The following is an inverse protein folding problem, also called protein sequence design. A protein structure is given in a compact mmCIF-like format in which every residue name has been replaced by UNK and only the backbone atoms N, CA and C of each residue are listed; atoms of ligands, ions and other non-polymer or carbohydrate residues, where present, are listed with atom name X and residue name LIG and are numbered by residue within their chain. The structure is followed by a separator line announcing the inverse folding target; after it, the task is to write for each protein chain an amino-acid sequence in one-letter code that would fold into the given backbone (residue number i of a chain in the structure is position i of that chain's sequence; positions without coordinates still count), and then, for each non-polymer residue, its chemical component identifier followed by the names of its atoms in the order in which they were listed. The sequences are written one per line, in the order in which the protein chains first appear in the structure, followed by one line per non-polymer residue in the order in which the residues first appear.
data_IF_711750091230
#
_entry.id   IF_711750091230
#
_cell.length_a   1.000
_cell.length_b   1.000
_cell.length_c   1.000
_cell.angle_alpha   90.00
_cell.angle_beta   90.00
_cell.angle_gamma   90.00
#
_symmetry.space_group_name_H-M   'P 1'
#
loop_
_entity.id
_entity.type
_entity.pdbx_description
1 polymer ?
#
# COMPACT_ATOMS: atom_id res chain seq x y z
N UNK A 1 -11.04 -5.19 12.95
CA UNK A 1 -10.57 -4.51 12.05
C UNK A 1 -11.11 -4.00 11.13
N UNK A 2 -11.74 -2.51 10.93
CA UNK A 2 -12.38 -1.94 10.15
C UNK A 2 -11.40 -0.74 9.26
N UNK A 3 -10.73 -0.14 10.82
CA UNK A 3 -10.24 1.26 10.38
C UNK A 3 -8.85 0.30 9.80
N UNK A 4 -8.61 -0.24 10.29
CA UNK A 4 -7.33 -1.02 9.40
C UNK A 4 -7.14 -1.34 7.99
N UNK A 5 -7.94 -1.71 7.32
CA UNK A 5 -8.31 -2.00 5.97
C UNK A 5 -8.38 -0.23 5.27
N UNK A 6 -9.27 0.48 6.06
CA UNK A 6 -9.33 1.79 5.38
C UNK A 6 -8.18 2.75 5.41
N UNK A 7 -7.14 2.39 6.59
CA UNK A 7 -5.33 2.79 6.11
C UNK A 7 -4.82 2.03 5.14
N UNK A 8 -4.84 0.84 4.68
CA UNK A 8 -4.25 0.26 4.07
C UNK A 8 -4.57 0.63 2.06
N UNK A 9 -5.87 0.55 2.13
CA UNK A 9 -6.29 1.88 1.25
C UNK A 9 -5.62 2.80 0.43
N UNK A 10 -5.72 3.59 1.76
CA UNK A 10 -5.11 5.32 2.11
C UNK A 10 -3.76 5.25 1.39
N UNK A 11 -2.71 3.81 1.95
CA UNK A 11 -1.32 3.66 1.85
C UNK A 11 -0.63 3.83 0.41
N UNK A 12 -1.44 3.05 -0.72
CA UNK A 12 -1.37 3.53 -2.36
C UNK A 12 -1.22 5.16 -2.44
N UNK A 13 -2.28 5.86 -1.39
CA UNK A 13 -2.13 7.34 -1.83
C UNK A 13 -1.07 7.98 -1.24
N UNK A 14 -0.72 7.28 0.07
CA UNK A 14 0.68 8.13 1.09
C UNK A 14 1.83 7.76 0.21
N UNK A 15 1.70 6.56 -0.36
CA UNK A 15 3.46 6.10 -1.47
C UNK A 15 3.33 6.76 -2.32
N UNK A 16 1.98 6.90 -3.35
CA UNK A 16 2.26 7.71 -4.60
C UNK A 16 3.03 9.45 -4.05
N UNK A 17 2.46 9.57 -2.79
CA UNK A 17 2.99 11.53 -2.60
C UNK A 17 4.67 11.22 -2.13
N UNK A 18 4.77 9.98 -1.38
CA UNK A 18 6.44 10.36 -1.34
C UNK A 18 7.12 9.91 -2.33
N UNK A 19 6.66 9.32 -3.59
CA UNK A 19 7.44 8.81 -4.56
C UNK A 19 7.63 10.19 -5.28
N UNK A 20 6.17 11.32 -4.98
CA UNK A 20 6.65 12.39 -5.90
C UNK A 20 7.43 13.53 -5.20
N UNK A 21 7.51 13.36 -3.58
CA UNK A 21 8.54 14.13 -3.30
C UNK A 21 9.81 13.57 -3.23
N UNK A 22 10.15 12.19 -3.22
CA UNK A 22 11.45 11.63 -4.08
C UNK A 22 11.95 12.14 -5.07
N UNK A 23 11.12 12.18 -6.55
CA UNK A 23 11.23 12.84 -7.61
C UNK A 23 11.32 14.15 -7.73
N UNK A 24 11.02 14.85 -6.97
CA UNK A 24 11.41 16.22 -6.54
C UNK A 24 12.62 16.40 -5.76
N UNK A 25 12.84 15.90 -5.15
CA UNK A 25 14.52 15.62 -4.07
C UNK A 25 15.39 15.45 -5.50
N UNK A 26 14.98 14.68 -6.13
CA UNK A 26 16.56 14.00 -6.99
C UNK A 26 16.57 14.63 -8.18
N UNK A 27 15.38 15.77 -8.74
CA UNK A 27 15.84 16.84 -9.23
C UNK A 27 16.02 17.78 -8.94
N UNK A 28 16.45 18.41 -7.62
CA UNK A 28 16.98 19.21 -7.38
C UNK A 28 18.41 18.71 -6.26
N UNK A 29 19.02 17.74 -7.26
CA UNK A 29 20.30 16.78 -7.12
C UNK A 29 20.89 16.09 -5.92
N UNK A 30 19.43 15.99 -5.03
CA UNK A 30 19.59 15.10 -3.86
C UNK A 30 19.92 13.56 -3.82
N UNK A 31 21.33 12.95 -3.66
CA UNK A 31 21.28 11.88 -3.74
C UNK A 31 21.49 11.14 -2.19
N UNK A 32 20.95 10.05 -1.59
CA UNK A 32 21.10 9.74 -0.51
C UNK A 32 21.83 8.58 -0.52
N UNK A 33 23.65 9.27 -0.53
CA UNK A 33 24.34 7.92 -0.26
C UNK A 33 24.89 7.87 1.20
N UNK A 34 24.20 8.28 2.24
CA UNK A 34 25.42 8.41 3.35
C UNK A 34 24.37 9.08 4.64
N UNK A 35 24.53 8.29 5.59
CA UNK A 35 24.18 8.98 6.75
C UNK A 35 23.38 10.24 6.99
N UNK A 36 24.50 11.07 6.72
CA UNK A 36 24.78 12.68 6.62
C UNK A 36 23.46 13.03 5.82
N UNK A 37 22.37 12.44 5.07
CA UNK A 37 21.34 12.78 4.55
C UNK A 37 20.06 12.41 5.52
N UNK A 38 20.57 11.74 6.60
CA UNK A 38 18.97 11.24 7.14
C UNK A 38 18.05 12.80 7.89
N UNK A 39 18.67 14.00 8.04
CA UNK A 39 17.97 15.13 8.57
C UNK A 39 16.77 15.35 7.81
N UNK A 40 17.35 15.09 5.96
CA UNK A 40 16.37 15.39 4.80
C UNK A 40 15.46 14.46 4.67
N UNK A 41 16.10 13.26 5.07
CA UNK A 41 14.92 12.02 4.81
C UNK A 41 14.09 12.54 6.19
N UNK A 42 14.46 12.16 7.20
CA UNK A 42 13.35 12.71 8.63
C UNK A 42 12.41 13.86 8.20
N UNK A 43 12.95 14.95 7.59
CA UNK A 43 11.85 16.19 7.43
C UNK A 43 10.98 16.06 6.40
N UNK A 44 11.17 14.69 5.39
CA UNK A 44 10.29 14.44 4.44
C UNK A 44 9.26 13.91 4.99
N UNK A 45 9.49 12.78 6.11
CA UNK A 45 8.92 11.50 6.52
C UNK A 45 8.17 12.65 7.62
N UNK A 46 8.17 13.64 8.29
CA UNK A 46 7.66 14.50 9.05
C UNK A 46 6.78 15.15 8.28
N UNK A 47 7.04 15.95 6.56
CA UNK A 47 6.21 16.71 6.22
C UNK A 47 5.15 15.61 5.28
N UNK A 48 5.22 14.30 5.36
CA UNK A 48 4.02 13.50 4.60
C UNK A 48 3.63 13.40 5.92
N UNK A 49 3.83 12.77 7.39
CA UNK A 49 2.98 12.70 8.05
C UNK A 49 1.84 13.96 8.73
N UNK A 50 2.02 15.17 8.48
CA UNK A 50 1.29 16.08 9.05
C UNK A 50 0.26 16.46 7.79
N UNK A 51 0.31 15.96 6.80
CA UNK A 51 -0.30 15.82 5.30
C UNK A 51 -1.24 14.90 5.37
N UNK A 52 -0.72 13.98 6.07
CA UNK A 52 -1.66 12.41 5.51
C UNK A 52 -2.66 12.62 7.01
N UNK A 53 -2.14 12.93 8.37
CA UNK A 53 -3.33 13.33 9.76
C UNK A 53 -3.94 14.33 8.98
N UNK A 54 -3.70 15.23 9.05
CA UNK A 54 -4.67 16.36 8.30
C UNK A 54 -5.50 16.45 6.99
N UNK A 55 -5.19 14.64 6.63
CA UNK A 55 -6.17 14.76 5.16
C UNK A 55 -7.14 13.66 5.86
N UNK A 56 -6.44 12.67 7.02
CA UNK A 56 -6.97 11.88 7.83
C UNK A 56 -8.23 12.50 9.05
N UNK A 57 -7.85 13.45 9.32
CA UNK A 57 -9.20 14.18 10.28
C UNK A 57 -10.14 14.89 9.14
N UNK A 58 -9.73 15.64 8.22
CA UNK A 58 -10.94 15.90 7.32
C UNK A 58 -11.23 14.88 6.98
N UNK A 59 -11.65 13.39 6.70
CA UNK A 59 -12.14 12.29 6.11
C UNK A 59 -12.94 12.58 7.09
N UNK A 60 -12.17 12.14 8.62
CA UNK A 60 -13.27 11.92 9.86
C UNK A 60 -14.01 12.71 10.04
N UNK A 61 -13.74 14.25 10.17
CA UNK A 61 -14.70 15.05 10.47
C UNK A 61 -16.29 15.01 8.86
N UNK A 62 -16.03 14.57 7.98
CA UNK A 62 -16.89 14.24 6.92
C UNK A 62 -17.68 13.01 7.01
N UNK A 63 -16.80 12.61 7.64
CA UNK A 63 -17.90 10.96 8.09
C UNK A 63 -18.36 11.44 9.45
N UNK A 64 -18.11 11.96 10.53
CA UNK A 64 -18.71 12.35 11.04
C UNK A 64 -20.37 13.30 10.51
N UNK A 65 -20.12 14.02 9.73
CA UNK A 65 -21.03 14.87 9.28
C UNK A 65 -22.21 14.09 8.46
N UNK A 66 -21.72 12.99 7.84
CA UNK A 66 -22.41 12.07 7.30
C UNK A 66 -23.22 11.14 8.24
N UNK A 67 -23.08 11.00 9.05
CA UNK A 67 -24.16 10.02 10.42
C UNK A 67 -22.89 8.92 10.51
N UNK A 68 -21.69 8.97 10.88
CA UNK A 68 -21.09 8.25 11.30
C UNK A 68 -20.97 7.52 12.74
N UNK A 69 -21.45 6.34 12.66
CA UNK A 69 -22.15 6.17 14.69
C UNK A 69 -20.77 4.76 14.94
N UNK A 70 -19.63 5.08 14.08
CA UNK A 70 -18.12 4.10 14.68
C UNK A 70 -18.28 2.40 13.93
N UNK A 71 -18.84 3.12 12.67
CA UNK A 71 -19.07 1.98 11.85
C UNK A 71 -18.97 2.46 10.49
N UNK A 72 -17.58 1.99 9.85
CA UNK A 72 -17.25 2.15 8.33
C UNK A 72 -18.44 2.14 7.13
N UNK A 73 -19.07 2.71 6.41
CA UNK A 73 -19.57 2.06 5.32
C UNK A 73 -19.26 1.11 4.82
N UNK A 74 -19.31 -0.10 4.61
CA UNK A 74 -18.45 -1.03 3.72
C UNK A 74 -17.27 -0.91 2.74
N UNK A 75 -16.56 -0.83 3.06
CA UNK A 75 -15.58 -1.41 1.87
C UNK A 75 -15.87 -2.65 1.00
N UNK A 76 -16.95 -2.44 0.52
CA UNK A 76 -17.74 -4.02 -0.55
C UNK A 76 -16.46 -4.86 -0.43
N UNK A 77 -16.92 -5.82 0.29
CA UNK A 77 -16.10 -6.96 0.65
C UNK A 77 -16.12 -7.45 -0.61
N UNK A 78 -14.30 -7.12 -0.92
CA UNK A 78 -13.54 -8.25 -2.10
C UNK A 78 -13.55 -9.04 -1.04
N UNK A 79 -14.04 -10.03 -0.85
CA UNK A 79 -14.01 -11.26 -0.01
C UNK A 79 -13.77 -12.11 -1.35
N UNK A 80 -12.58 -12.55 -1.39
CA UNK A 80 -11.92 -13.05 -2.70
C UNK A 80 -12.83 -14.58 -2.87
N UNK A 81 -13.88 -15.04 -3.35
CA UNK A 81 -14.58 -16.04 -3.36
C UNK A 81 -13.66 -17.34 -3.56
N UNK A 82 -14.34 -18.32 -2.65
CA UNK A 82 -13.45 -19.67 -2.90
C UNK A 82 -12.95 -19.94 -4.31
N UNK A 83 -13.61 -19.42 -5.46
CA UNK A 83 -13.42 -20.32 -6.61
C UNK A 83 -12.01 -18.85 -7.21
N UNK A 84 -12.00 -17.65 -6.99
CA UNK A 84 -11.13 -16.75 -6.64
C UNK A 84 -9.82 -17.56 -6.61
N UNK A 85 -9.77 -17.80 -5.33
CA UNK A 85 -8.30 -18.89 -4.81
C UNK A 85 -8.07 -19.72 -5.93
N UNK A 86 -8.60 -20.70 -6.10
CA UNK A 86 -8.78 -21.48 -7.19
C UNK A 86 -7.49 -21.66 -7.94
N UNK A 87 -8.63 -20.49 -8.62
CA UNK A 87 -8.05 -19.52 -9.99
C UNK A 87 -6.90 -19.38 -9.66
N UNK A 88 -6.43 -18.31 -8.84
CA UNK A 88 -5.39 -17.71 -8.52
C UNK A 88 -4.18 -18.64 -7.74
N UNK A 89 -4.05 -20.32 -7.50
CA UNK A 89 -3.83 -21.27 -7.05
C UNK A 89 -3.45 -22.32 -8.27
N UNK A 90 -4.29 -21.93 -9.46
CA UNK A 90 -3.89 -22.72 -10.85
C UNK A 90 -3.04 -22.41 -11.55
N UNK A 91 -2.37 -21.40 -11.63
CA UNK A 91 -1.02 -21.37 -11.99
C UNK A 91 -0.08 -21.10 -11.57
N UNK A 92 0.39 -21.08 -10.44
CA UNK A 92 1.29 -21.65 -9.35
C UNK A 92 1.46 -23.56 -9.46
N UNK A 93 0.83 -24.18 -9.11
CA UNK A 93 0.59 -25.28 -9.53
C UNK A 93 0.48 -26.27 -10.77
N UNK A 94 0.32 -25.46 -12.21
CA UNK A 94 0.40 -25.67 -13.44
C UNK A 94 2.09 -25.63 -14.10
N UNK A 95 2.66 -24.23 -13.61
CA UNK A 95 4.03 -23.90 -13.20
C UNK A 95 5.20 -25.14 -12.69
N UNK A 96 4.77 -25.22 -11.47
CA UNK A 96 5.44 -26.57 -10.59
C UNK A 96 5.36 -28.01 -11.08
N UNK A 97 4.04 -28.26 -11.79
CA UNK A 97 3.90 -29.55 -12.44
C UNK A 97 4.97 -29.86 -13.77
N UNK A 98 4.78 -28.75 -14.37
CA UNK A 98 6.15 -28.73 -15.95
C UNK A 98 7.16 -28.65 -14.86
N UNK A 99 7.76 -27.73 -13.93
CA UNK A 99 9.11 -28.31 -13.67
C UNK A 99 9.42 -29.29 -13.21
N UNK A 100 8.60 -29.95 -12.18
CA UNK A 100 8.62 -31.80 -11.96
C UNK A 100 8.63 -32.68 -12.87
N UNK A 101 8.16 -32.21 -13.91
CA UNK A 101 8.04 -33.33 -15.00
C UNK A 101 9.46 -32.81 -16.02
N UNK A 102 9.86 -31.66 -16.15
CA UNK A 102 10.52 -31.37 -16.64
C UNK A 102 12.63 -32.20 -16.44
N UNK A 103 11.89 -31.72 -15.27
CA UNK A 103 13.28 -32.55 -13.77
C UNK A 103 13.55 -34.22 -13.92
N UNK A 104 11.87 -34.69 -14.45
CA UNK A 104 11.93 -36.30 -14.09
C UNK A 104 12.24 -36.80 -15.64
N UNK A 105 12.14 -36.35 -16.70
CA UNK A 105 12.78 -36.27 -17.82
C UNK A 105 14.22 -36.10 -18.17
N UNK A 106 15.19 -34.93 -17.35
CA UNK A 106 16.80 -34.87 -17.37
C UNK A 106 16.97 -35.59 -16.65
N UNK A 107 16.40 -36.50 -15.32
CA UNK A 107 16.78 -37.92 -14.58
C UNK A 107 17.03 -39.25 -14.97
#
# INVERSE_FOLDING_TARGET
MQIASFMVRYLEVVLGELDRMRVARASRGFTARSVRHWPVLAATIGALFIRSYERGERVHLAMLSRGYAGRLPFAAELTATRVQWVRALALPLIAAAGCVAAWMMAS
#
